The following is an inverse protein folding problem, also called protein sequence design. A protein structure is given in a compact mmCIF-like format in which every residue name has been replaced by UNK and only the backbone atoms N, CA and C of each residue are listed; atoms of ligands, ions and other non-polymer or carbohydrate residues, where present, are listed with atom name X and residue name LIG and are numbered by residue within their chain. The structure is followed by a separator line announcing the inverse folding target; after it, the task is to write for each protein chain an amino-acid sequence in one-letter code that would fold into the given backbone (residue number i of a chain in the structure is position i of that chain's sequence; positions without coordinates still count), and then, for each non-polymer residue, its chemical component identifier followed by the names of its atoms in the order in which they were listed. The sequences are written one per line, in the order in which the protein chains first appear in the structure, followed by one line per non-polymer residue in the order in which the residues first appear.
data_IF_874849169349
#
_entry.id   IF_874849169349
#
_cell.length_a   1.000
_cell.length_b   1.000
_cell.length_c   1.000
_cell.angle_alpha   90.00
_cell.angle_beta   90.00
_cell.angle_gamma   90.00
#
_symmetry.space_group_name_H-M   'P 1'
#
loop_
_entity.id
_entity.type
_entity.pdbx_description
1 polymer ?
#
# COMPACT_ATOMS: atom_id res chain seq x y z
N UNK A 1 3.79 14.94 10.66
CA UNK A 1 4.02 15.31 9.13
C UNK A 1 5.87 14.98 9.71
N UNK A 2 6.34 14.43 8.97
CA UNK A 2 7.55 14.10 9.36
C UNK A 2 8.77 15.32 9.18
N UNK A 3 9.94 14.83 9.93
CA UNK A 3 10.61 16.50 10.24
C UNK A 3 11.60 16.68 9.05
N UNK A 4 12.10 15.32 8.34
CA UNK A 4 13.09 14.95 7.35
C UNK A 4 12.31 14.38 6.46
N UNK A 5 12.66 14.12 5.06
CA UNK A 5 12.80 12.95 3.76
C UNK A 5 13.29 11.44 4.54
N UNK A 6 14.34 11.81 5.20
CA UNK A 6 15.29 10.55 5.92
C UNK A 6 14.47 10.02 6.40
N UNK A 7 13.66 10.82 7.96
CA UNK A 7 13.02 10.37 9.16
C UNK A 7 11.60 9.77 7.93
N UNK A 8 11.21 10.15 7.47
CA UNK A 8 10.26 9.32 6.70
C UNK A 8 10.36 8.18 6.02
N UNK A 9 11.26 8.31 4.71
CA UNK A 9 11.76 6.89 4.68
C UNK A 9 12.05 6.07 5.50
N UNK A 10 13.48 6.24 6.71
CA UNK A 10 13.09 5.43 7.79
C UNK A 10 11.94 4.58 8.56
N UNK A 11 11.38 5.65 8.87
CA UNK A 11 10.16 4.97 9.86
C UNK A 11 9.35 4.35 9.01
N UNK A 12 8.68 4.65 7.71
CA UNK A 12 8.28 3.90 6.62
C UNK A 12 8.76 2.81 6.23
N UNK A 13 9.98 2.32 5.81
CA UNK A 13 11.05 1.42 5.86
C UNK A 13 10.53 0.12 7.04
N UNK A 14 11.27 1.19 8.13
CA UNK A 14 10.99 -0.06 9.59
C UNK A 14 9.96 -0.55 9.75
N UNK A 15 8.12 0.30 9.42
CA UNK A 15 7.21 -0.10 9.32
C UNK A 15 6.82 -1.39 8.33
N UNK A 16 7.36 -1.21 7.02
CA UNK A 16 7.13 -2.13 6.35
C UNK A 16 7.59 -3.64 6.34
N UNK A 17 8.68 -3.55 7.13
CA UNK A 17 9.54 -4.46 7.68
C UNK A 17 9.11 -5.29 8.94
N UNK A 18 8.65 -4.39 9.66
CA UNK A 18 8.51 -4.97 10.97
C UNK A 18 6.60 -5.60 10.65
N UNK A 19 6.03 -4.47 10.33
CA UNK A 19 4.37 -5.61 9.88
C UNK A 19 4.78 -6.56 9.08
N UNK A 20 5.58 -6.78 8.17
CA UNK A 20 5.61 -8.24 7.38
C UNK A 20 6.47 -8.97 8.00
N UNK A 21 7.22 -8.95 8.86
CA UNK A 21 8.03 -9.92 9.76
C UNK A 21 6.68 -10.21 10.94
N UNK A 22 6.27 -9.64 11.44
CA UNK A 22 5.11 -9.87 12.33
C UNK A 22 4.01 -11.13 12.02
N UNK A 23 3.56 -10.50 10.59
CA UNK A 23 2.47 -10.93 10.32
C UNK A 23 3.30 -12.87 9.64
N UNK A 24 4.55 -12.72 9.22
CA UNK A 24 4.87 -13.95 8.85
C UNK A 24 5.32 -14.96 10.11
N UNK A 25 5.24 -14.35 11.29
CA UNK A 25 5.79 -14.96 12.34
C UNK A 25 4.35 -15.84 13.04
N UNK A 26 3.24 -14.54 12.93
CA UNK A 26 1.48 -15.34 13.19
C UNK A 26 1.22 -16.15 12.46
N UNK A 27 1.38 -16.26 11.33
CA UNK A 27 1.33 -17.20 10.22
C UNK A 27 1.82 -18.47 10.71
N UNK A 28 3.06 -18.63 10.69
CA UNK A 28 4.03 -19.63 11.38
C UNK A 28 3.07 -20.07 12.49
N UNK A 29 2.80 -19.44 13.70
CA UNK A 29 2.72 -20.26 14.82
C UNK A 29 1.00 -20.44 14.48
N UNK A 30 0.36 -19.88 13.46
CA UNK A 30 -1.08 -20.24 13.42
C UNK A 30 -1.23 -21.41 12.43
N UNK A 31 -0.09 -21.97 11.51
CA UNK A 31 -0.38 -22.76 10.12
C UNK A 31 1.06 -22.98 10.21
N UNK A 32 1.97 -24.04 10.99
CA UNK A 32 3.36 -23.81 10.52
C UNK A 32 3.24 -24.83 9.32
N UNK A 33 2.67 -25.62 8.40
CA UNK A 33 2.37 -26.39 7.72
C UNK A 33 1.45 -25.60 6.43
N UNK A 34 1.03 -24.54 6.74
CA UNK A 34 0.57 -23.47 5.80
C UNK A 34 -0.54 -24.04 5.32
N UNK A 35 -1.44 -25.65 6.06
CA UNK A 35 -3.05 -25.78 5.52
C UNK A 35 -3.64 -24.88 5.56
N UNK A 36 -3.63 -24.07 6.63
CA UNK A 36 -5.09 -23.16 6.66
C UNK A 36 -4.69 -21.95 5.99
N UNK A 37 -3.51 -21.27 5.32
CA UNK A 37 -2.72 -20.41 4.65
C UNK A 37 -3.50 -19.89 4.11
N UNK A 38 -4.44 -18.66 3.77
CA UNK A 38 -5.39 -17.91 2.89
C UNK A 38 -4.42 -17.38 1.81
N UNK A 39 -3.04 -17.09 2.09
CA UNK A 39 -2.38 -16.05 1.24
C UNK A 39 -2.59 -17.07 -0.05
N UNK A 40 -2.60 -16.34 -1.52
CA UNK A 40 -2.88 -16.34 -3.12
C UNK A 40 -2.15 -17.74 -3.05
N UNK A 41 -0.64 -17.42 -2.87
CA UNK A 41 0.84 -18.09 -3.42
C UNK A 41 0.39 -19.49 -2.75
N UNK A 42 0.31 -19.53 -2.06
CA UNK A 42 -0.08 -20.74 -1.08
C UNK A 42 -1.09 -21.90 -1.54
N UNK A 43 -2.28 -21.01 -1.61
CA UNK A 43 -4.15 -21.41 -1.58
C UNK A 43 -3.98 -21.77 -3.45
N UNK A 44 -3.14 -20.89 -4.42
CA UNK A 44 -3.53 -21.30 -5.76
C UNK A 44 -2.28 -22.55 -6.57
N UNK A 45 -1.18 -21.46 -6.15
CA UNK A 45 0.13 -22.17 -6.47
C UNK A 45 0.92 -22.90 -5.77
N UNK A 46 1.03 -23.61 -4.90
CA UNK A 46 0.91 -24.88 -3.71
C UNK A 46 2.42 -24.02 -2.89
N UNK A 47 2.97 -23.02 -3.35
CA UNK A 47 3.79 -22.42 -2.35
C UNK A 47 4.05 -22.47 -1.19
N UNK A 48 5.36 -23.17 -0.56
CA UNK A 48 5.84 -23.52 0.62
C UNK A 48 6.65 -22.32 1.10
N UNK A 49 6.85 -22.36 2.62
CA UNK A 49 7.56 -21.52 2.97
C UNK A 49 8.31 -20.57 2.35
N UNK A 50 9.55 -21.41 2.06
CA UNK A 50 10.69 -20.99 1.12
C UNK A 50 10.39 -20.25 -0.01
N UNK A 51 9.04 -20.90 -1.31
CA UNK A 51 8.44 -19.91 -1.91
C UNK A 51 7.63 -18.48 -1.36
N UNK A 52 7.06 -18.60 -0.53
CA UNK A 52 6.25 -17.88 0.28
C UNK A 52 7.05 -16.65 0.62
N UNK A 53 8.28 -16.52 1.28
CA UNK A 53 9.48 -15.80 1.68
C UNK A 53 10.13 -15.23 1.43
N UNK A 54 10.15 -16.43 -0.19
CA UNK A 54 11.27 -15.87 -1.30
C UNK A 54 10.56 -14.61 -2.47
N UNK A 55 9.08 -14.37 -2.25
CA UNK A 55 8.44 -14.14 -3.40
C UNK A 55 8.01 -12.83 -2.54
N UNK A 56 7.64 -12.85 -1.41
CA UNK A 56 7.54 -11.63 -0.25
C UNK A 56 9.05 -10.83 0.09
N UNK A 57 9.75 -11.48 0.18
CA UNK A 57 11.37 -10.47 -0.34
C UNK A 57 11.49 -9.79 -1.44
N UNK A 58 10.79 -10.25 -2.36
CA UNK A 58 11.29 -9.38 -4.05
C UNK A 58 9.99 -8.19 -3.78
N UNK A 59 8.87 -8.63 -3.33
CA UNK A 59 7.50 -7.82 -2.88
C UNK A 59 8.68 -6.33 -1.78
N UNK A 60 8.99 -7.15 -1.23
CA UNK A 60 9.36 -6.09 0.10
C UNK A 60 10.45 -5.06 -0.16
N UNK A 61 11.28 -5.49 -0.90
CA UNK A 61 12.65 -4.96 -1.81
C UNK A 61 11.93 -3.61 -2.52
N UNK A 62 11.14 -4.14 -3.53
CA UNK A 62 10.16 -3.64 -4.68
C UNK A 62 9.76 -2.28 -4.12
N UNK A 63 9.03 -2.72 -2.68
CA UNK A 63 7.88 -1.77 -2.08
C UNK A 63 8.78 -0.42 -1.61
N UNK A 64 10.61 -1.34 -0.73
CA UNK A 64 11.38 0.02 -0.13
C UNK A 64 11.68 0.94 -1.65
N UNK A 65 12.11 0.21 -3.13
CA UNK A 65 12.61 1.16 -3.90
C UNK A 65 11.36 2.10 -4.42
N UNK A 66 9.97 1.60 -4.50
CA UNK A 66 9.12 2.40 -4.18
C UNK A 66 8.72 3.87 -3.37
N UNK A 67 9.36 3.35 -1.89
CA UNK A 67 9.34 4.17 -1.12
C UNK A 67 10.47 5.56 -0.82
N UNK A 68 11.75 4.86 -1.52
CA UNK A 68 12.98 5.66 -1.97
C UNK A 68 12.13 6.62 -3.09
N UNK A 69 11.83 6.26 -3.88
CA UNK A 69 11.67 6.95 -5.32
C UNK A 69 10.04 8.13 -4.74
N UNK A 70 9.32 8.04 -4.28
CA UNK A 70 8.19 8.29 -4.02
C UNK A 70 8.67 9.66 -3.19
N UNK A 71 9.83 9.49 -1.86
CA UNK A 71 10.08 10.36 -1.11
C UNK A 71 11.24 11.05 -1.50
N UNK A 72 12.13 10.97 -2.43
CA UNK A 72 12.98 11.64 -2.93
C UNK A 72 13.19 12.26 -4.11
N UNK A 73 12.03 11.71 -5.13
CA UNK A 73 12.09 12.31 -6.44
C UNK A 73 10.48 13.19 -6.17
N UNK A 74 10.13 13.81 -7.22
CA UNK A 74 9.55 15.08 -7.67
C UNK A 74 8.75 14.47 -8.89
N UNK A 75 7.83 14.03 -9.19
CA UNK A 75 7.32 13.88 -10.56
C UNK A 75 6.20 15.12 -11.30
N UNK A 76 6.76 16.25 -11.80
CA UNK A 76 5.94 17.96 -12.07
C UNK A 76 4.61 17.30 -12.80
N UNK A 77 3.65 17.17 -12.74
CA UNK A 77 1.77 17.45 -13.06
C UNK A 77 1.03 18.58 -12.86
N UNK A 78 1.71 19.32 -13.36
CA UNK A 78 1.15 20.45 -13.15
C UNK A 78 0.40 21.32 -14.50
N UNK A 79 -0.96 21.95 -14.19
CA UNK A 79 -1.57 22.58 -15.32
C UNK A 79 -1.06 23.99 -15.43
N UNK A 80 -1.08 24.62 -17.25
CA UNK A 80 -0.62 25.74 -17.34
C UNK A 80 -1.02 26.84 -17.04
N UNK A 81 -2.56 26.63 -16.73
CA UNK A 81 -3.34 27.60 -16.21
C UNK A 81 -3.05 27.65 -14.23
N UNK A 82 -3.11 28.55 -14.12
CA UNK A 82 -2.26 29.20 -12.80
C UNK A 82 -3.48 29.52 -11.53
N UNK A 83 -4.59 29.09 -11.60
CA UNK A 83 -5.83 29.52 -10.75
C UNK A 83 -6.83 28.07 -10.89
N UNK A 84 -6.10 26.53 -10.33
CA UNK A 84 -7.13 25.82 -10.75
C UNK A 84 -7.23 25.64 -9.06
N UNK A 85 -8.81 25.49 -8.86
CA UNK A 85 -8.93 25.11 -7.44
C UNK A 85 -9.12 23.52 -6.96
N UNK A 86 -8.88 22.98 -5.67
CA UNK A 86 -8.42 22.19 -5.66
C UNK A 86 -9.39 20.40 -6.29
N UNK A 87 -10.50 21.05 -6.85
CA UNK A 87 -11.67 20.09 -6.73
C UNK A 87 -10.94 19.70 -8.52
N UNK A 88 -10.68 20.70 -9.46
CA UNK A 88 -10.56 21.20 -10.68
C UNK A 88 -8.77 20.36 -11.09
N UNK A 89 -7.94 20.63 -9.64
CA UNK A 89 -6.38 20.38 -9.99
C UNK A 89 -7.18 18.57 -10.16
N UNK A 90 -7.42 17.87 -8.90
CA UNK A 90 -7.53 16.88 -8.97
C UNK A 90 -8.34 16.00 -10.03
N UNK A 91 -9.23 16.62 -11.22
CA UNK A 91 -9.61 16.22 -11.92
C UNK A 91 -8.75 16.26 -13.45
N UNK A 92 -7.79 17.59 -13.42
CA UNK A 92 -6.77 17.47 -14.44
C UNK A 92 -5.72 16.54 -13.91
N UNK A 93 -5.76 15.97 -12.87
CA UNK A 93 -4.30 14.98 -12.51
C UNK A 93 -4.48 13.52 -13.38
N UNK A 94 -5.59 13.81 -13.52
CA UNK A 94 -6.11 12.04 -14.21
C UNK A 94 -6.82 12.03 -15.55
N UNK A 95 -7.03 13.42 -15.88
CA UNK A 95 -7.49 13.67 -17.50
C UNK A 95 -7.11 13.25 -18.09
N UNK A 96 -6.66 12.25 -18.99
CA UNK A 96 -6.24 12.01 -19.70
C UNK A 96 -6.46 12.64 -21.75
N UNK A 97 -8.14 13.65 -21.48
CA UNK A 97 -7.86 13.85 -22.27
C UNK A 97 -7.02 15.97 -22.55
N UNK A 98 -7.07 15.86 -20.93
CA UNK A 98 -6.72 17.60 -21.04
C UNK A 98 -5.92 17.79 -20.27
N UNK A 99 -4.70 16.63 -19.85
CA UNK A 99 -3.81 16.40 -19.60
C UNK A 99 -3.09 16.13 -20.62
N UNK A 100 -1.88 17.04 -21.15
CA UNK A 100 -0.66 16.85 -21.75
C UNK A 100 0.07 15.61 -21.27
N UNK A 101 0.97 15.90 -20.05
CA UNK A 101 1.73 15.38 -19.40
C UNK A 101 1.06 13.50 -19.49
N UNK A 102 -0.02 13.44 -19.36
CA UNK A 102 -0.70 11.75 -19.64
C UNK A 102 -0.48 11.27 -21.08
N UNK A 103 -1.06 12.26 -22.23
CA UNK A 103 -1.17 12.03 -23.33
C UNK A 103 0.79 11.81 -23.64
N UNK A 104 1.67 12.07 -23.00
CA UNK A 104 2.87 11.81 -23.49
C UNK A 104 3.64 10.60 -22.66
N UNK A 105 5.05 10.47 -23.36
CA UNK A 105 5.53 9.53 -22.39
C UNK A 105 5.53 9.76 -21.00
N UNK A 106 5.26 10.79 -20.66
CA UNK A 106 5.44 10.71 -19.06
C UNK A 106 4.29 10.57 -18.10
N UNK A 107 3.16 10.20 -19.16
CA UNK A 107 1.79 9.50 -18.32
C UNK A 107 2.19 8.48 -17.91
N UNK A 108 2.88 7.45 -18.20
CA UNK A 108 3.49 5.97 -17.43
C UNK A 108 4.59 6.22 -15.79
N UNK A 109 5.24 7.34 -16.25
CA UNK A 109 6.23 8.16 -15.04
C UNK A 109 5.30 8.58 -13.68
N UNK A 110 3.82 9.33 -14.29
CA UNK A 110 3.17 9.84 -13.47
C UNK A 110 2.72 8.77 -12.57
N UNK A 111 1.99 8.01 -13.49
CA UNK A 111 1.05 6.91 -12.45
C UNK A 111 1.96 5.64 -11.92
N UNK A 112 3.05 5.49 -12.24
CA UNK A 112 4.01 5.09 -11.39
C UNK A 112 4.62 5.69 -9.96
N UNK A 113 4.46 7.22 -10.06
CA UNK A 113 4.67 7.65 -9.22
C UNK A 113 3.63 7.94 -7.99
N UNK A 114 1.98 7.41 -8.32
CA UNK A 114 1.34 7.44 -7.87
C UNK A 114 1.26 6.48 -7.19
N UNK A 115 1.63 4.80 -7.86
CA UNK A 115 1.70 3.79 -7.00
C UNK A 115 2.89 4.21 -6.28
N UNK A 116 3.96 4.10 -6.58
CA UNK A 116 5.18 4.28 -5.82
C UNK A 116 4.99 4.48 -4.32
N UNK A 117 3.56 6.35 -3.82
CA UNK A 117 3.19 6.55 -3.37
C UNK A 117 2.50 5.94 -2.33
N UNK A 118 1.39 5.29 -3.17
CA UNK A 118 0.03 4.42 -2.78
C UNK A 118 0.63 3.76 -1.86
N UNK A 119 0.94 2.60 -2.53
CA UNK A 119 0.99 1.43 -2.47
C UNK A 119 1.79 0.48 -1.22
N UNK A 120 2.96 1.38 -1.02
CA UNK A 120 3.70 0.79 0.12
C UNK A 120 2.84 1.35 1.28
N UNK A 121 2.73 3.09 1.36
CA UNK A 121 1.52 3.14 2.67
C UNK A 121 0.46 2.64 3.10
N UNK A 122 -0.18 2.03 1.99
CA UNK A 122 -1.46 1.75 1.98
C UNK A 122 -1.06 0.08 2.60
N UNK A 123 0.13 -0.11 2.07
CA UNK A 123 0.33 -2.39 2.43
C UNK A 123 1.19 -2.16 3.81
N UNK A 124 0.92 -1.05 4.25
CA UNK A 124 1.62 -0.58 5.86
C UNK A 124 0.79 -0.94 6.75
N UNK A 125 -0.16 0.20 6.89
CA UNK A 125 -1.56 0.08 7.43
C UNK A 125 -2.52 -1.06 7.39
N UNK A 126 -2.81 -1.72 6.07
CA UNK A 126 -3.24 -3.16 5.68
C UNK A 126 -2.70 -4.11 6.19
N UNK A 127 -1.35 -4.28 6.54
CA UNK A 127 -0.42 -5.27 7.36
C UNK A 127 -0.61 -4.80 8.78
N UNK A 128 -0.94 -3.68 9.20
CA UNK A 128 -1.05 -3.97 10.82
C UNK A 128 -2.62 -4.36 11.11
N UNK A 129 -3.68 -4.51 9.83
CA UNK A 129 -5.02 -5.07 9.89
C UNK A 129 -4.80 -6.55 10.00
N UNK A 130 -4.02 -7.10 8.91
CA UNK A 130 -3.38 -8.73 9.07
C UNK A 130 -3.14 -8.86 10.34
N UNK A 131 -2.24 -8.17 11.07
CA UNK A 131 -1.53 -8.45 12.41
C UNK A 131 -3.12 -8.37 13.13
N UNK A 132 -3.79 -7.75 13.16
CA UNK A 132 -4.62 -7.94 14.67
C UNK A 132 -5.41 -8.77 14.14
N UNK A 133 -5.99 -8.87 12.85
CA UNK A 133 -6.80 -10.33 12.44
C UNK A 133 -5.87 -11.55 13.19
N UNK A 134 -4.86 -11.75 12.32
CA UNK A 134 -4.42 -13.42 12.28
C UNK A 134 -3.43 -13.29 14.98
N UNK A 135 -3.60 -12.15 15.10
CA UNK A 135 -3.52 -12.08 16.64
C UNK A 135 -4.52 -12.27 17.08
N UNK A 136 -5.78 -12.17 16.96
CA UNK A 136 -7.08 -12.36 17.20
C UNK A 136 -7.69 -13.88 17.37
N UNK A 137 -6.91 -14.44 15.83
CA UNK A 137 -7.23 -16.03 15.86
C UNK A 137 -6.33 -16.80 16.81
N UNK A 138 -4.95 -16.43 16.65
CA UNK A 138 -4.33 -17.01 17.51
C UNK A 138 -4.38 -16.97 18.88
N UNK A 139 -5.12 -15.85 19.24
CA UNK A 139 -4.89 -15.66 20.72
C UNK A 139 -7.08 -16.91 21.08
N UNK A 140 -7.24 -16.99 20.05
CA UNK A 140 -8.71 -17.77 20.31
C UNK A 140 -10.00 -16.78 20.76
N UNK A 141 -9.88 -15.86 20.24
CA UNK A 141 -11.11 -14.48 20.69
C UNK A 141 -12.01 -15.15 20.12
N UNK A 142 -12.74 -15.40 21.71
CA UNK A 142 -14.53 -15.85 21.12
C UNK A 142 -15.29 -14.95 20.38
N UNK A 143 -15.45 -13.93 20.43
CA UNK A 143 -16.16 -13.19 19.86
C UNK A 143 -15.88 -12.77 18.55
N UNK A 144 -14.18 -12.69 18.00
CA UNK A 144 -13.70 -12.53 16.62
C UNK A 144 -14.17 -14.10 15.68
N UNK A 145 -14.44 -15.32 16.99
CA UNK A 145 -14.40 -16.66 16.00
C UNK A 145 -16.06 -16.74 15.70
N UNK A 146 -16.74 -16.41 16.36
CA UNK A 146 -18.24 -16.12 16.32
C UNK A 146 -18.51 -15.19 15.13
N UNK A 147 -17.80 -13.92 15.14
CA UNK A 147 -18.19 -13.23 13.60
C UNK A 147 -17.39 -13.73 12.55
N UNK A 148 -16.19 -14.36 12.85
CA UNK A 148 -15.46 -15.37 11.18
C UNK A 148 -16.44 -16.36 11.05
N UNK A 149 -17.43 -17.02 11.97
CA UNK A 149 -18.09 -18.29 11.60
C UNK A 149 -19.51 -17.33 10.82
N UNK A 150 -19.85 -15.98 11.22
CA UNK A 150 -21.17 -15.39 10.79
C UNK A 150 -21.11 -15.27 9.51
N UNK A 151 -19.52 -14.69 9.24
CA UNK A 151 -19.04 -13.75 8.16
C UNK A 151 -17.88 -13.77 7.78
N UNK A 152 -17.67 -14.20 6.83
CA UNK A 152 -16.21 -14.50 5.82
C UNK A 152 -15.40 -13.17 5.79
N UNK A 153 -14.71 -13.08 6.36
CA UNK A 153 -13.80 -11.69 6.74
C UNK A 153 -12.70 -11.37 6.06
N UNK A 154 -12.89 -12.76 5.33
CA UNK A 154 -10.96 -12.43 4.58
C UNK A 154 -11.66 -12.15 2.97
N UNK A 155 -12.39 -12.15 2.10
CA UNK A 155 -12.99 -10.89 1.44
C UNK A 155 -12.84 -9.31 1.66
N UNK A 156 -12.98 -8.70 2.64
CA UNK A 156 -13.34 -8.00 3.21
C UNK A 156 -11.44 -7.09 3.41
N UNK A 157 -11.06 -7.62 3.97
CA UNK A 157 -9.55 -7.80 4.25
C UNK A 157 -8.89 -7.58 2.78
N UNK A 158 -9.13 -8.10 1.71
CA UNK A 158 -8.36 -7.67 0.43
C UNK A 158 -9.11 -6.38 -0.33
N UNK A 159 -10.21 -6.15 0.33
CA UNK A 159 -11.20 -5.35 -0.42
C UNK A 159 -10.59 -3.31 0.38
N UNK A 160 -9.60 -3.48 1.39
CA UNK A 160 -9.70 -2.32 2.76
C UNK A 160 -8.34 -2.08 1.44
N UNK A 161 -7.31 -3.00 1.45
CA UNK A 161 -6.45 -2.43 0.44
C UNK A 161 -6.15 -1.34 -0.59
N UNK A 162 -7.06 -1.63 -1.54
CA UNK A 162 -7.10 -0.74 -2.88
C UNK A 162 -8.09 0.45 -2.14
N UNK A 163 -9.03 0.63 -1.14
CA UNK A 163 -9.73 1.67 -0.43
C UNK A 163 -8.30 2.80 0.30
N UNK A 164 -7.41 1.86 1.02
CA UNK A 164 -6.37 2.58 1.98
C UNK A 164 -5.56 3.57 0.86
N UNK A 165 -5.35 2.45 -0.49
CA UNK A 165 -4.91 3.00 -1.77
C UNK A 165 -5.73 4.11 -2.27
N UNK A 166 -6.87 4.43 -2.21
CA UNK A 166 -7.43 5.66 -2.73
C UNK A 166 -6.88 6.55 -1.87
N UNK A 167 -6.99 6.56 -0.33
CA UNK A 167 -6.78 7.32 0.83
C UNK A 167 -5.31 8.29 0.40
N UNK A 168 -4.28 7.31 0.20
CA UNK A 168 -3.16 7.46 -0.22
C UNK A 168 -3.11 8.80 -1.41
N UNK A 169 -3.48 8.15 -2.40
CA UNK A 169 -3.66 8.95 -3.69
C UNK A 169 -4.24 10.23 -3.18
N UNK A 170 -5.28 10.28 -2.70
CA UNK A 170 -5.66 12.08 -2.05
C UNK A 170 -4.59 12.63 -1.56
N UNK A 171 -4.47 11.88 -0.78
CA UNK A 171 -3.04 12.55 0.26
C UNK A 171 -1.98 13.19 -1.06
N UNK A 172 -1.77 12.55 -1.15
CA UNK A 172 -0.87 12.94 -2.64
C UNK A 172 -1.28 13.99 -3.76
N UNK A 173 -2.31 14.24 -3.82
CA UNK A 173 -3.12 15.41 -4.70
C UNK A 173 -3.14 16.21 -3.71
N UNK A 174 -3.38 16.06 -2.46
CA UNK A 174 -2.98 17.20 -1.36
C UNK A 174 -2.14 18.09 -1.12
N UNK A 175 -1.01 17.26 -1.27
CA UNK A 175 0.20 17.36 -1.37
C UNK A 175 1.11 18.37 -2.86
N UNK A 176 0.71 17.62 -3.63
CA UNK A 176 0.69 18.02 -5.28
C UNK A 176 0.50 19.60 -5.36
N UNK A 177 -0.73 19.90 -4.86
CA UNK A 177 -1.54 20.57 -4.92
C UNK A 177 -0.98 21.98 -4.04
N UNK A 178 -0.77 21.12 -3.00
CA UNK A 178 0.14 22.38 -2.17
C UNK A 178 1.49 22.86 -2.79
N UNK A 179 1.76 21.90 -3.72
CA UNK A 179 3.06 22.40 -4.30
C UNK A 179 2.72 23.12 -5.72
N UNK A 180 1.65 23.12 -6.29
CA UNK A 180 1.01 23.68 -7.56
C UNK A 180 0.76 25.11 -7.30
N UNK A 181 0.56 25.70 -6.08
CA UNK A 181 0.50 27.09 -5.31
C UNK A 181 1.43 27.97 -4.98
N UNK A 182 2.74 27.42 -4.56
CA UNK A 182 4.06 27.69 -4.40
C UNK A 182 4.46 28.23 -5.83
#
# INVERSE_FOLDING_TARGET
MFKTKRTEFIVLTTALLVTRAVDAGLTFLITPDLSREQNPLVKFFGAGWVGMLSIGAVVIVGMIICLYWSIYSTVDNFPTSSNLTLPEYKKFYFDTKNNPNLQSNRGLRILAYVFAYSLPRATILWGLLIILHNTLVYLENPAYQSLRESFNVIPLYYMILPLLGLIFIDRLLLQEYARYQT
#
